data_IF_218454116299
#
_entry.id   IF_218454116299
#
_cell.length_a   1.000
_cell.length_b   1.000
_cell.length_c   1.000
_cell.angle_alpha   90.00
_cell.angle_beta   90.00
_cell.angle_gamma   90.00
#
_symmetry.space_group_name_H-M   'P 1'
#
loop_
_entity.id
_entity.type
_entity.pdbx_description
1 polymer ?
#
# COMPACT_ATOMS: atom_id res chain seq x y z
N UNK A 1 -16.07 39.32 75.42
CA UNK A 1 -14.49 39.48 75.66
C UNK A 1 -13.64 38.98 75.23
N UNK A 2 -12.15 38.96 74.47
CA UNK A 2 -11.17 38.85 73.89
C UNK A 2 -11.27 38.68 73.15
N UNK A 3 -10.33 38.99 71.58
CA UNK A 3 -8.95 38.79 70.94
C UNK A 3 -8.42 37.43 71.14
N UNK A 4 -7.93 37.29 70.13
CA UNK A 4 -6.76 37.52 69.48
C UNK A 4 -6.56 37.00 67.84
N UNK A 5 -6.58 37.69 66.76
CA UNK A 5 -5.54 37.46 65.59
C UNK A 5 -4.27 37.06 66.42
N UNK A 6 -3.79 35.28 66.22
CA UNK A 6 -2.50 35.09 65.74
C UNK A 6 -2.90 33.58 65.25
N UNK A 7 -2.19 33.08 64.35
CA UNK A 7 -1.19 32.37 63.69
C UNK A 7 -1.18 31.96 62.30
N UNK A 8 -0.05 32.57 61.57
CA UNK A 8 0.32 32.43 60.37
C UNK A 8 0.70 31.27 59.85
N UNK A 9 0.96 30.75 58.77
CA UNK A 9 1.57 29.68 58.13
C UNK A 9 1.67 28.92 58.80
N UNK A 10 0.90 27.78 57.97
CA UNK A 10 1.99 26.21 57.53
C UNK A 10 0.87 25.83 56.73
N UNK A 11 0.04 25.61 55.76
CA UNK A 11 -0.57 24.89 55.08
C UNK A 11 -0.61 25.58 53.28
N UNK A 12 0.52 25.33 52.71
CA UNK A 12 0.71 25.71 51.57
C UNK A 12 1.90 25.61 51.23
N UNK A 13 2.61 24.13 51.33
CA UNK A 13 3.46 23.55 50.20
C UNK A 13 3.73 22.16 50.42
N UNK A 14 2.79 21.24 50.70
CA UNK A 14 2.77 19.43 50.34
C UNK A 14 1.83 18.86 50.03
N UNK A 15 1.43 19.43 48.96
CA UNK A 15 0.30 18.49 47.82
C UNK A 15 0.63 18.63 46.56
N UNK A 16 2.20 18.72 46.02
CA UNK A 16 2.17 18.93 44.75
C UNK A 16 3.38 17.47 44.14
N UNK A 17 4.10 16.49 44.83
CA UNK A 17 4.50 15.69 44.46
C UNK A 17 3.92 13.86 44.67
N UNK A 18 2.80 13.75 45.29
CA UNK A 18 2.37 12.23 45.54
C UNK A 18 1.61 11.97 43.95
N UNK A 19 0.81 12.71 43.45
CA UNK A 19 0.16 12.18 42.19
C UNK A 19 0.79 11.94 40.93
N UNK A 20 2.24 12.46 40.43
CA UNK A 20 2.80 12.15 39.77
C UNK A 20 3.47 10.76 39.26
N UNK A 21 3.45 10.52 41.01
CA UNK A 21 4.49 8.95 40.34
C UNK A 21 3.42 7.63 40.59
N UNK A 22 2.19 7.81 41.05
CA UNK A 22 1.18 6.70 40.44
C UNK A 22 0.49 6.76 38.89
N UNK A 23 0.49 7.48 38.67
CA UNK A 23 0.22 7.67 36.68
C UNK A 23 1.83 7.07 35.83
N UNK A 24 3.24 7.03 36.18
CA UNK A 24 4.12 6.51 35.69
C UNK A 24 4.24 5.04 35.85
N UNK A 25 3.70 4.06 36.72
CA UNK A 25 4.28 2.55 37.48
C UNK A 25 2.58 1.95 36.54
N UNK A 26 1.73 2.49 35.12
CA UNK A 26 0.89 1.89 34.42
C UNK A 26 1.58 1.95 33.28
N UNK A 27 2.39 2.35 33.24
CA UNK A 27 2.64 2.00 31.48
C UNK A 27 3.90 1.38 31.44
N UNK A 28 3.73 0.33 32.37
CA UNK A 28 5.44 -0.87 32.09
C UNK A 28 4.40 -2.01 32.62
N UNK A 29 4.44 -2.99 31.96
CA UNK A 29 4.15 -4.35 31.75
C UNK A 29 3.08 -5.18 31.43
N UNK A 30 2.41 -4.79 30.04
CA UNK A 30 2.59 -5.69 29.23
C UNK A 30 3.17 -6.31 28.53
N UNK A 31 3.59 -7.50 28.95
CA UNK A 31 4.88 -8.46 28.19
C UNK A 31 3.86 -8.75 26.89
N UNK A 32 4.13 -8.55 25.55
CA UNK A 32 3.15 -9.15 24.52
C UNK A 32 3.73 -10.49 24.48
N UNK A 33 2.65 -11.13 25.09
CA UNK A 33 2.54 -12.34 25.40
C UNK A 33 2.08 -12.96 23.60
N UNK A 34 2.29 -13.89 23.25
CA UNK A 34 1.90 -14.65 22.18
C UNK A 34 0.60 -15.28 22.30
N UNK A 35 -0.66 -14.97 21.65
CA UNK A 35 -1.54 -15.16 21.57
C UNK A 35 -1.85 -17.02 21.27
N UNK A 36 -2.86 -16.60 22.30
CA UNK A 36 -3.00 -18.70 23.23
C UNK A 36 -3.57 -19.43 21.99
N UNK A 37 -4.08 -20.61 21.70
CA UNK A 37 -4.13 -21.43 20.46
C UNK A 37 -5.58 -21.07 20.92
N UNK A 38 -6.12 -20.59 21.46
CA UNK A 38 -7.83 -20.54 21.93
C UNK A 38 -8.20 -18.84 20.99
N UNK A 39 -7.09 -18.11 21.31
CA UNK A 39 -7.01 -16.28 20.52
C UNK A 39 -6.86 -16.78 19.05
N UNK A 40 -5.84 -17.38 18.12
CA UNK A 40 -6.26 -17.75 17.19
C UNK A 40 -7.31 -18.52 16.63
N UNK A 41 -8.27 -18.55 16.79
CA UNK A 41 -9.61 -18.80 16.87
C UNK A 41 -10.15 -18.14 15.45
N UNK A 42 -9.83 -16.86 14.69
CA UNK A 42 -10.02 -16.27 13.82
C UNK A 42 -8.96 -15.39 12.74
N UNK A 43 -8.66 -16.84 11.87
CA UNK A 43 -7.60 -16.57 10.72
C UNK A 43 -7.02 -15.58 10.98
N UNK A 44 -5.92 -15.48 12.14
CA UNK A 44 -4.64 -15.04 12.36
C UNK A 44 -3.65 -15.34 11.80
N UNK A 45 -3.66 -16.23 10.57
CA UNK A 45 -2.53 -16.12 9.71
C UNK A 45 -2.55 -14.98 9.23
N UNK A 46 -1.50 -14.04 9.43
CA UNK A 46 -1.66 -13.07 8.68
C UNK A 46 -1.01 -12.91 7.10
N UNK A 47 -1.86 -12.82 5.87
CA UNK A 47 -1.20 -12.98 4.24
C UNK A 47 0.33 -13.53 4.68
N UNK A 48 0.44 -14.77 4.25
CA UNK A 48 1.50 -15.41 3.99
C UNK A 48 1.96 -15.05 2.07
N UNK A 49 2.58 -14.02 2.19
CA UNK A 49 2.83 -13.43 0.77
C UNK A 49 5.00 -14.22 0.80
N UNK A 50 4.05 -15.05 0.12
CA UNK A 50 5.17 -16.51 -0.53
C UNK A 50 5.97 -15.47 -1.82
N UNK A 51 5.82 -14.33 -2.65
CA UNK A 51 6.47 -13.86 -3.42
C UNK A 51 6.26 -14.39 -4.53
N UNK A 52 5.38 -15.34 -4.57
CA UNK A 52 4.81 -16.18 -5.79
C UNK A 52 4.33 -15.26 -6.96
N UNK A 53 4.96 -14.44 -7.48
CA UNK A 53 4.38 -13.52 -8.41
C UNK A 53 4.88 -14.06 -10.03
N UNK A 54 3.41 -13.99 -11.18
CA UNK A 54 3.69 -14.56 -12.39
C UNK A 54 4.55 -13.58 -13.15
N UNK A 55 5.19 -14.37 -13.98
CA UNK A 55 5.79 -13.96 -14.83
C UNK A 55 5.19 -12.20 -15.80
N UNK A 56 6.51 -11.65 -16.34
CA UNK A 56 5.71 -10.45 -16.95
C UNK A 56 4.19 -10.69 -18.34
N UNK A 57 4.94 -11.72 -18.77
CA UNK A 57 4.23 -11.88 -20.07
C UNK A 57 2.39 -12.44 -19.42
N UNK A 58 2.68 -12.96 -18.39
CA UNK A 58 0.85 -13.18 -17.66
C UNK A 58 0.02 -12.18 -17.93
N UNK A 59 0.72 -10.95 -17.53
CA UNK A 59 -0.30 -9.82 -17.55
C UNK A 59 -1.04 -8.88 -18.73
N UNK A 60 0.10 -9.65 -19.80
CA UNK A 60 -0.19 -8.77 -21.57
C UNK A 60 -1.41 -8.71 -21.39
N UNK A 61 -2.21 -9.77 -21.50
CA UNK A 61 -3.62 -10.27 -21.80
C UNK A 61 -4.40 -9.60 -21.38
N UNK A 62 -4.24 -9.07 -19.89
CA UNK A 62 -5.08 -8.10 -19.25
C UNK A 62 -4.95 -6.85 -19.45
N UNK A 63 -3.74 -6.61 -19.34
CA UNK A 63 -3.45 -5.42 -20.01
C UNK A 63 -4.14 -5.19 -21.36
N UNK A 64 -4.00 -5.53 -22.36
CA UNK A 64 -5.23 -5.42 -23.70
C UNK A 64 -6.35 -5.45 -23.70
N UNK A 65 -6.97 -5.77 -22.80
CA UNK A 65 -8.06 -6.09 -22.64
C UNK A 65 -8.45 -5.14 -21.81
N UNK A 66 -8.11 -4.66 -20.83
CA UNK A 66 -8.60 -3.25 -20.14
C UNK A 66 -8.16 -2.14 -20.39
N UNK A 67 -7.52 -2.07 -21.61
CA UNK A 67 -6.70 -0.54 -21.97
C UNK A 67 -7.79 -0.80 -23.38
N UNK A 68 -8.14 -1.93 -24.01
CA UNK A 68 -9.34 -1.67 -24.64
C UNK A 68 -10.86 -0.89 -24.14
N UNK A 69 -11.11 -1.76 -23.01
CA UNK A 69 -12.03 -1.36 -22.48
C UNK A 69 -12.44 -0.03 -21.80
N UNK A 70 -11.20 0.48 -20.92
CA UNK A 70 -11.20 1.69 -20.72
C UNK A 70 -11.02 3.55 -21.65
N UNK A 71 -10.13 2.98 -22.58
CA UNK A 71 -10.62 3.74 -24.19
C UNK A 71 -11.64 3.58 -24.50
N UNK A 72 -12.25 2.79 -24.69
CA UNK A 72 -13.81 2.61 -25.37
C UNK A 72 -14.82 3.28 -24.34
N UNK A 73 -14.92 2.52 -23.32
CA UNK A 73 -15.97 2.98 -22.43
C UNK A 73 -16.03 4.26 -21.70
N UNK A 74 -14.37 5.21 -21.28
CA UNK A 74 -14.92 6.31 -20.41
C UNK A 74 -13.97 7.33 -21.18
N UNK A 75 -13.41 7.78 -22.62
CA UNK A 75 -12.56 8.38 -23.80
C UNK A 75 -13.09 7.94 -24.81
N UNK A 76 -14.15 7.59 -25.07
CA UNK A 76 -14.26 7.38 -26.39
C UNK A 76 -13.58 7.18 -27.79
N UNK A 77 -12.54 6.20 -27.53
CA UNK A 77 -11.21 6.07 -28.12
C UNK A 77 -11.02 4.88 -28.72
N UNK A 78 -11.27 4.87 -29.74
CA UNK A 78 -10.68 3.44 -30.52
C UNK A 78 -9.64 2.71 -30.50
N UNK A 79 -8.56 3.04 -29.80
CA UNK A 79 -7.15 2.78 -29.48
C UNK A 79 -7.51 1.36 -29.17
N UNK A 80 -6.27 0.57 -29.61
CA UNK A 80 -6.52 -0.76 -29.21
C UNK A 80 -4.57 -0.61 -29.19
N UNK A 81 -4.35 -1.59 -28.12
CA UNK A 81 -3.14 -2.32 -28.21
C UNK A 81 -3.30 -3.65 -29.32
N UNK A 82 -2.12 -3.90 -30.46
CA UNK A 82 -1.87 -4.73 -31.19
C UNK A 82 -1.23 -5.32 -30.94
N UNK A 83 -0.31 -5.21 -30.05
CA UNK A 83 1.10 -6.01 -30.00
C UNK A 83 2.34 -5.53 -28.65
N UNK A 84 2.99 -6.32 -28.35
CA UNK A 84 3.97 -5.61 -27.16
C UNK A 84 5.48 -6.31 -27.47
N UNK A 85 6.22 -5.23 -26.91
CA UNK A 85 7.44 -5.74 -27.78
C UNK A 85 8.77 -4.98 -26.31
N UNK A 86 9.70 -5.98 -26.73
CA UNK A 86 10.97 -5.37 -25.50
C UNK A 86 10.29 -5.86 -23.73
N UNK A 87 9.42 -6.28 -23.80
CA UNK A 87 9.30 -6.63 -22.10
C UNK A 87 9.97 -7.37 -21.38
N UNK A 88 10.84 -6.98 -20.29
CA UNK A 88 11.33 -7.12 -19.44
C UNK A 88 10.98 -6.78 -17.95
N UNK A 89 11.55 -7.79 -17.04
CA UNK A 89 11.51 -7.27 -15.57
C UNK A 89 12.19 -5.82 -15.42
N UNK A 90 11.87 -5.13 -14.12
CA UNK A 90 12.64 -4.10 -13.85
C UNK A 90 12.75 -3.98 -11.98
N UNK A 91 11.96 -4.47 -11.80
CA UNK A 91 12.14 -4.82 -9.83
C UNK A 91 11.63 -5.61 -9.87
N UNK A 92 11.80 -6.54 -8.74
CA UNK A 92 11.01 -7.74 -8.23
C UNK A 92 10.89 -7.72 -6.77
N UNK A 93 10.07 -7.33 -5.57
CA UNK A 93 9.94 -7.03 -4.34
C UNK A 93 10.86 -5.90 -4.41
N UNK A 94 10.30 -4.41 -4.56
CA UNK A 94 11.62 -3.53 -4.29
C UNK A 94 11.40 -3.15 -3.04
N UNK A 95 10.36 -3.24 -2.48
CA UNK A 95 10.34 -2.74 -0.78
C UNK A 95 10.41 -4.16 -0.09
N UNK A 96 10.67 -3.38 1.67
CA UNK A 96 10.61 -4.27 2.81
C UNK A 96 9.41 -5.74 2.57
N UNK A 97 10.52 -6.79 3.38
CA UNK A 97 9.67 -8.15 2.92
C UNK A 97 8.46 -8.33 3.38
N UNK A 98 7.71 -7.40 4.46
CA UNK A 98 6.71 -8.05 4.70
C UNK A 98 5.33 -6.62 4.18
N UNK A 99 5.62 -6.38 2.95
CA UNK A 99 5.02 -5.85 1.92
C UNK A 99 4.16 -6.76 0.72
N UNK A 100 3.25 -6.81 0.75
CA UNK A 100 2.71 -7.36 -0.65
C UNK A 100 3.68 -7.16 -1.72
N UNK A 101 3.67 -8.70 -2.41
CA UNK A 101 5.07 -8.89 -3.59
C UNK A 101 4.74 -7.96 -4.46
N UNK A 102 5.26 -7.58 -5.22
CA UNK A 102 5.38 -7.30 -6.77
C UNK A 102 6.34 -7.21 -7.75
N UNK A 103 5.63 -7.58 -8.84
CA UNK A 103 6.92 -7.51 -10.09
C UNK A 103 6.42 -6.53 -10.70
N UNK A 104 7.81 -5.72 -11.11
CA UNK A 104 7.58 -4.38 -12.27
C UNK A 104 8.41 -4.94 -13.33
N UNK A 105 7.41 -4.81 -14.58
CA UNK A 105 7.78 -4.47 -15.57
C UNK A 105 7.58 -3.38 -16.51
N UNK A 106 8.09 -3.69 -17.77
CA UNK A 106 8.56 -2.45 -18.03
C UNK A 106 9.02 -2.97 -19.93
N UNK A 107 8.04 -2.41 -21.07
CA UNK A 107 8.34 -3.03 -22.85
C UNK A 107 7.40 -1.59 -23.28
N UNK A 108 7.35 -1.60 -24.75
CA UNK A 108 6.27 -1.38 -25.42
C UNK A 108 5.22 -1.70 -25.54
N UNK A 109 4.49 -1.14 -25.96
CA UNK A 109 3.32 -1.08 -26.83
C UNK A 109 2.55 -0.38 -27.63
N UNK A 110 2.63 -0.97 -29.06
CA UNK A 110 1.84 -0.86 -30.34
C UNK A 110 0.62 -1.12 -30.50
N UNK A 111 0.48 0.33 -30.62
CA UNK A 111 -1.17 0.88 -30.26
C UNK A 111 -1.65 0.70 -32.14
N UNK A 112 -2.89 0.71 -32.34
CA UNK A 112 -3.39 0.86 -33.85
C UNK A 112 -3.58 2.11 -34.32
N UNK A 113 -3.04 3.32 -33.79
CA UNK A 113 -2.94 4.65 -33.94
C UNK A 113 -1.02 4.88 -35.05
N UNK A 114 -0.50 3.55 -34.62
CA UNK A 114 0.18 3.82 -35.52
C UNK A 114 1.72 3.94 -34.82
N UNK A 115 1.38 4.41 -33.32
CA UNK A 115 2.55 4.74 -32.57
C UNK A 115 2.74 4.21 -31.34
N UNK A 116 4.04 3.64 -31.27
CA UNK A 116 5.10 3.02 -29.76
C UNK A 116 4.66 4.30 -28.42
N UNK A 117 4.19 3.13 -27.43
CA UNK A 117 4.37 3.80 -26.27
C UNK A 117 5.15 3.14 -25.51
N UNK A 118 5.43 3.53 -24.55
CA UNK A 118 6.08 2.45 -23.13
C UNK A 118 5.40 2.51 -22.35
N UNK A 119 5.12 0.77 -21.68
CA UNK A 119 4.44 0.43 -20.79
C UNK A 119 4.75 0.62 -19.45
N UNK A 120 4.66 0.63 -18.70
CA UNK A 120 5.21 0.14 -17.07
C UNK A 120 3.82 -0.80 -16.57
N UNK A 121 4.01 -1.73 -15.90
CA UNK A 121 3.07 -2.37 -15.15
C UNK A 121 3.76 -3.04 -13.95
N UNK A 122 2.65 -3.29 -13.56
CA UNK A 122 2.85 -4.52 -11.95
C UNK A 122 2.08 -5.31 -11.72
N UNK A 123 2.74 -6.48 -11.31
CA UNK A 123 1.87 -7.97 -10.71
C UNK A 123 1.98 -7.70 -9.79
N UNK A 124 1.01 -7.86 -8.88
CA UNK A 124 0.60 -8.10 -6.93
C UNK A 124 0.07 -9.34 -6.43
N UNK A 125 0.85 -9.74 -5.94
CA UNK A 125 0.12 -11.11 -5.04
C UNK A 125 -1.00 -10.57 -4.20
N UNK A 126 -1.90 -11.23 -4.13
CA UNK A 126 -3.41 -11.26 -4.35
C UNK A 126 -4.19 -9.44 -4.36
N UNK A 127 -3.39 -9.28 -5.43
CA UNK A 127 -3.72 -7.33 -5.58
C UNK A 127 -5.12 -7.65 -6.45
N UNK A 128 -5.80 -8.70 -6.34
CA UNK A 128 -6.86 -8.91 -7.33
C UNK A 128 -8.43 -8.31 -6.55
N UNK A 129 -9.45 -8.47 -7.03
CA UNK A 129 -10.66 -7.94 -6.75
C UNK A 129 -10.75 -9.02 -5.29
N UNK A 130 -11.11 -8.09 -4.18
CA UNK A 130 -11.37 -9.23 -3.25
C UNK A 130 -10.06 -9.53 -2.72
N UNK A 131 -9.26 -9.75 -3.26
CA UNK A 131 -7.98 -10.64 -2.96
C UNK A 131 -7.93 -11.63 -3.09
N UNK A 132 -8.59 -12.00 -4.83
CA UNK A 132 -8.91 -13.43 -4.99
C UNK A 132 -7.92 -12.93 -6.55
N UNK A 133 -6.55 -13.92 -6.56
CA UNK A 133 -5.99 -13.77 -7.66
C UNK A 133 -4.96 -12.81 -7.69
N UNK A 134 -4.28 -12.78 -8.59
CA UNK A 134 -3.07 -11.73 -8.47
C UNK A 134 -3.73 -10.35 -9.21
N UNK A 135 -3.17 -9.27 -8.77
CA UNK A 135 -3.80 -7.98 -9.55
C UNK A 135 -2.42 -7.44 -10.44
N UNK A 136 -3.02 -6.68 -11.51
CA UNK A 136 -2.23 -5.95 -12.55
C UNK A 136 -2.64 -4.93 -12.93
N UNK A 137 -1.93 -3.68 -12.08
CA UNK A 137 -1.29 -2.44 -12.28
C UNK A 137 -0.88 -2.13 -13.52
N UNK A 138 -1.37 -0.93 -14.44
CA UNK A 138 -1.01 -0.72 -15.35
C UNK A 138 -0.87 1.24 -16.18
N UNK A 139 0.09 1.33 -16.63
CA UNK A 139 -0.13 2.65 -17.45
C UNK A 139 0.77 2.42 -18.59
N UNK A 140 0.38 3.17 -19.56
CA UNK A 140 0.30 3.34 -20.71
C UNK A 140 1.08 5.32 -20.84
N UNK A 141 2.78 5.38 -20.85
CA UNK A 141 2.82 6.88 -20.91
C UNK A 141 2.33 7.39 -22.47
N UNK A 142 2.04 8.62 -22.79
CA UNK A 142 0.90 9.12 -22.46
C UNK A 142 -0.27 9.32 -23.02
N UNK A 143 -0.87 7.87 -22.21
CA UNK A 143 -1.96 7.46 -22.14
C UNK A 143 -2.76 7.30 -21.17
N UNK A 144 -2.28 8.17 -19.99
CA UNK A 144 -2.88 8.03 -18.85
C UNK A 144 -4.18 9.64 -18.37
N UNK A 145 -4.62 9.49 -19.21
CA UNK A 145 -5.61 10.60 -19.45
C UNK A 145 -5.90 11.20 -17.80
N UNK A 146 -6.48 10.16 -16.72
CA UNK A 146 -6.65 10.40 -15.41
C UNK A 146 -5.59 11.02 -14.34
N UNK A 147 -4.60 10.78 -14.80
CA UNK A 147 -3.20 11.03 -14.27
C UNK A 147 -2.90 10.09 -12.56
N UNK A 148 -3.52 9.06 -13.21
CA UNK A 148 -3.22 8.12 -12.34
C UNK A 148 -2.17 7.47 -11.59
N UNK A 149 -1.01 7.41 -12.67
CA UNK A 149 0.38 6.95 -12.31
C UNK A 149 1.36 8.56 -12.55
N UNK A 150 0.62 9.77 -12.61
CA UNK A 150 1.21 11.04 -12.79
C UNK A 150 2.89 11.10 -11.49
N UNK A 151 3.89 11.71 -12.78
CA UNK A 151 4.01 12.29 -13.82
C UNK A 151 4.71 11.26 -14.79
N UNK A 152 3.84 10.78 -16.13
CA UNK A 152 4.50 9.84 -16.92
C UNK A 152 4.91 8.72 -16.67
N UNK A 153 3.59 7.99 -16.16
CA UNK A 153 3.43 6.75 -15.62
C UNK A 153 4.47 6.26 -14.24
N UNK A 154 5.17 7.44 -13.45
CA UNK A 154 6.14 7.27 -12.67
C UNK A 154 5.66 5.87 -11.21
N UNK A 155 4.52 6.49 -10.89
CA UNK A 155 4.09 5.66 -10.18
C UNK A 155 3.37 4.08 -10.33
N UNK A 156 3.43 3.61 -11.47
CA UNK A 156 3.69 2.73 -12.29
C UNK A 156 4.93 1.85 -11.86
N UNK A 157 6.04 2.79 -11.68
CA UNK A 157 7.47 1.73 -11.86
C UNK A 157 7.90 2.20 -10.24
N UNK A 158 9.06 1.24 -9.84
CA UNK A 158 9.66 0.86 -8.57
C UNK A 158 9.81 2.03 -7.70
#
# INVERSE_FOLDING_TARGET
>A
MRNLFNSRNKLGRKLGLGAALAVGLLAFGGTAEAANPLEMNFWLSGPRYDGNVAPCEKALTVISTQFQEKEATFWNSPLVITGFNGIHETAFRPWQSDNIPRRYCTGEAMLSDGKVRKVHYSIIEDGGFASINQGVEWCVAGLDRNWAYNPSCKAARP
#
